data_IF_409414435633
#
_entry.id   IF_409414435633
#
_cell.length_a   1.000
_cell.length_b   1.000
_cell.length_c   1.000
_cell.angle_alpha   90.00
_cell.angle_beta   90.00
_cell.angle_gamma   90.00
#
_symmetry.space_group_name_H-M   'P 1'
#
loop_
_entity.id
_entity.type
_entity.pdbx_description
1 polymer ?
#
# COMPACT_ATOMS: atom_id res chain seq x y z
N UNK A 1 -77.24 -2.84 -28.69
CA UNK A 1 -77.14 -3.02 -27.55
C UNK A 1 -76.12 -2.71 -27.33
N UNK A 2 -75.56 -1.85 -26.24
CA UNK A 2 -73.79 -1.64 -26.45
C UNK A 2 -73.81 -2.33 -25.20
N UNK A 3 -72.45 -2.78 -24.83
CA UNK A 3 -71.82 -3.26 -23.91
C UNK A 3 -69.90 -3.50 -23.83
N UNK A 4 -69.66 -2.02 -23.09
CA UNK A 4 -68.17 -1.93 -22.94
C UNK A 4 -67.13 -2.65 -22.62
N UNK A 5 -65.88 -2.29 -22.90
CA UNK A 5 -65.02 -2.88 -22.30
C UNK A 5 -64.62 -2.61 -21.08
N UNK A 6 -63.42 -4.19 -20.82
CA UNK A 6 -62.70 -3.41 -19.24
C UNK A 6 -61.72 -3.89 -19.60
N UNK A 7 -60.65 -3.44 -18.89
CA UNK A 7 -58.79 -3.58 -19.12
C UNK A 7 -58.71 -4.69 -18.36
N UNK A 8 -57.22 -5.76 -18.39
CA UNK A 8 -56.24 -6.77 -17.93
C UNK A 8 -55.47 -5.64 -17.15
N UNK A 9 -54.91 -5.37 -15.92
CA UNK A 9 -53.91 -4.85 -15.89
C UNK A 9 -52.50 -5.89 -15.41
N UNK A 10 -51.62 -5.45 -15.50
CA UNK A 10 -50.13 -6.07 -15.53
C UNK A 10 -49.90 -6.94 -14.07
N UNK A 11 -48.94 -8.11 -14.24
CA UNK A 11 -48.70 -8.32 -12.82
C UNK A 11 -48.12 -7.78 -11.96
N UNK A 12 -47.61 -7.65 -10.86
CA UNK A 12 -47.29 -7.04 -9.84
C UNK A 12 -46.09 -8.12 -9.55
N UNK A 13 -44.37 -6.62 -9.77
CA UNK A 13 -43.35 -7.95 -9.60
C UNK A 13 -42.62 -7.70 -8.46
N UNK A 14 -43.48 -7.62 -7.12
CA UNK A 14 -43.23 -7.45 -5.68
C UNK A 14 -43.25 -8.53 -5.07
N UNK A 15 -44.08 -9.56 -5.75
CA UNK A 15 -44.63 -11.24 -4.76
C UNK A 15 -44.11 -12.00 -4.43
N UNK A 16 -42.58 -11.89 -4.59
CA UNK A 16 -41.44 -13.06 -4.52
C UNK A 16 -40.76 -12.27 -3.16
N UNK A 17 -41.03 -11.34 -2.96
CA UNK A 17 -39.59 -10.58 -2.35
C UNK A 17 -39.66 -11.16 -0.79
N UNK A 18 -38.57 -11.92 -0.18
CA UNK A 18 -38.86 -12.25 1.23
C UNK A 18 -38.78 -11.19 2.15
N UNK A 19 -39.46 -11.14 3.22
CA UNK A 19 -39.82 -10.33 4.64
C UNK A 19 -38.28 -9.59 4.99
N UNK A 20 -38.45 -8.42 5.18
CA UNK A 20 -36.99 -7.79 6.30
C UNK A 20 -36.23 -8.64 7.17
N UNK A 21 -37.66 -9.16 7.78
CA UNK A 21 -37.03 -10.07 8.71
C UNK A 21 -36.37 -11.71 8.43
N UNK A 22 -36.86 -12.23 7.15
CA UNK A 22 -36.34 -13.47 7.10
C UNK A 22 -34.79 -13.26 6.07
N UNK A 23 -34.79 -11.67 6.12
CA UNK A 23 -33.21 -11.29 5.22
C UNK A 23 -32.63 -11.08 6.19
N UNK A 24 -32.86 -10.51 7.64
CA UNK A 24 -32.01 -9.77 8.64
C UNK A 24 -31.82 -11.73 9.33
N UNK A 25 -32.51 -12.65 9.26
CA UNK A 25 -31.95 -13.89 9.71
C UNK A 25 -31.13 -14.65 8.85
N UNK A 26 -30.75 -14.56 7.98
CA UNK A 26 -30.08 -15.33 7.15
C UNK A 26 -28.70 -14.54 7.04
N UNK A 27 -28.62 -13.48 7.57
CA UNK A 27 -27.86 -12.63 7.51
C UNK A 27 -26.79 -12.65 9.07
N UNK A 28 -27.43 -13.02 9.73
CA UNK A 28 -27.10 -13.54 11.40
C UNK A 28 -26.64 -15.24 11.55
N UNK A 29 -26.69 -15.55 10.09
CA UNK A 29 -26.38 -17.12 10.76
C UNK A 29 -25.12 -17.39 9.71
N UNK A 30 -23.84 -16.05 9.07
CA UNK A 30 -22.70 -16.55 8.49
C UNK A 30 -22.06 -15.08 8.83
N UNK A 31 -22.07 -14.47 9.79
CA UNK A 31 -21.07 -13.46 10.33
C UNK A 31 -20.42 -13.59 10.75
N UNK A 32 -19.17 -13.76 10.47
CA UNK A 32 -17.94 -13.41 10.69
C UNK A 32 -17.90 -12.20 11.52
N UNK A 33 -16.99 -12.43 13.01
CA UNK A 33 -16.64 -11.20 13.53
C UNK A 33 -16.43 -10.05 12.94
N UNK A 34 -16.52 -8.74 13.36
CA UNK A 34 -16.29 -7.41 12.72
C UNK A 34 -14.68 -7.33 12.88
N UNK A 35 -14.20 -7.30 11.66
CA UNK A 35 -12.50 -7.31 11.66
C UNK A 35 -12.50 -5.60 12.40
N UNK A 36 -11.34 -6.02 13.75
CA UNK A 36 -10.66 -4.88 14.10
C UNK A 36 -10.61 -3.41 13.00
N UNK A 37 -10.26 -2.01 13.32
CA UNK A 37 -10.24 -1.27 12.53
C UNK A 37 -8.68 -1.46 12.20
N UNK A 38 -7.79 -1.86 12.71
CA UNK A 38 -6.38 -1.88 12.41
C UNK A 38 -6.33 -2.93 11.14
N UNK A 39 -6.97 -3.96 10.87
CA UNK A 39 -7.05 -4.69 10.28
C UNK A 39 -7.83 -4.07 9.19
N UNK A 40 -9.03 -3.17 9.34
CA UNK A 40 -9.70 -2.85 8.23
C UNK A 40 -8.73 -1.33 7.56
N UNK A 41 -8.15 -0.78 8.01
CA UNK A 41 -7.00 -0.24 7.32
C UNK A 41 -5.78 -0.69 6.75
N UNK A 42 -5.71 -2.07 7.18
CA UNK A 42 -4.44 -2.69 6.56
C UNK A 42 -5.76 -3.36 5.17
N UNK A 43 -6.73 -3.44 5.18
CA UNK A 43 -7.14 -4.03 4.11
C UNK A 43 -8.46 -2.84 2.83
N UNK A 44 -7.85 -1.63 3.79
CA UNK A 44 -7.44 -0.27 2.42
C UNK A 44 -6.72 -0.29 1.25
N UNK A 45 -6.38 -1.34 0.99
CA UNK A 45 -5.35 -1.71 0.10
C UNK A 45 -5.97 -0.95 -1.24
N UNK A 46 -5.47 -0.01 -1.80
CA UNK A 46 -6.15 0.86 -3.15
C UNK A 46 -5.56 -0.53 -4.56
N UNK A 47 -6.08 -0.13 -5.56
CA UNK A 47 -5.37 -0.35 -6.74
C UNK A 47 -3.98 -1.07 -7.07
N UNK A 48 -3.24 0.03 -6.26
CA UNK A 48 -1.68 0.24 -6.10
C UNK A 48 -1.51 1.29 -6.94
N UNK A 49 -0.32 1.68 -7.33
CA UNK A 49 0.00 3.20 -8.08
C UNK A 49 0.65 2.55 -9.57
N UNK A 50 -0.13 3.45 -10.30
CA UNK A 50 0.45 2.88 -11.71
C UNK A 50 1.48 4.09 -11.80
N UNK A 51 3.07 3.97 -12.24
CA UNK A 51 4.27 4.72 -12.45
C UNK A 51 4.53 4.67 -13.76
N UNK A 52 4.76 5.61 -15.09
CA UNK A 52 5.07 5.65 -16.10
C UNK A 52 6.15 4.55 -16.23
N UNK A 53 6.36 3.62 -17.18
CA UNK A 53 7.40 2.73 -17.36
C UNK A 53 8.03 1.49 -16.52
N UNK A 54 6.79 1.41 -15.51
CA UNK A 54 6.75 -0.21 -14.73
C UNK A 54 6.41 -0.97 -15.48
N UNK A 55 5.26 -0.74 -16.13
CA UNK A 55 4.05 -1.49 -16.42
C UNK A 55 3.02 -1.91 -15.61
N UNK A 56 1.87 -2.71 -15.76
CA UNK A 56 0.61 -2.97 -14.92
C UNK A 56 1.01 -4.20 -14.18
N UNK A 57 0.37 -3.77 -13.22
CA UNK A 57 0.52 -4.58 -11.71
C UNK A 57 -0.31 -6.35 -12.01
N UNK A 58 0.25 -7.53 -12.02
CA UNK A 58 -0.12 -8.37 -12.63
C UNK A 58 0.25 -9.71 -11.46
N UNK A 59 -0.91 -10.13 -10.57
CA UNK A 59 -1.00 -11.01 -10.12
C UNK A 59 -0.31 -12.26 -10.20
N UNK A 60 0.26 -13.53 -10.10
CA UNK A 60 0.30 -14.43 -10.71
C UNK A 60 -0.25 -15.50 -10.85
N UNK A 61 -0.19 -16.79 -11.92
CA UNK A 61 -1.11 -17.09 -12.04
C UNK A 61 -1.84 -17.90 -10.97
N UNK A 62 -3.10 -18.54 -10.91
CA UNK A 62 -3.65 -19.02 -9.33
C UNK A 62 -4.03 -17.41 -8.35
N UNK A 63 -3.35 -16.45 -8.66
CA UNK A 63 -3.66 -15.67 -7.80
C UNK A 63 -4.50 -14.53 -7.93
N UNK A 64 -4.98 -13.56 -7.03
CA UNK A 64 -5.79 -12.23 -6.86
C UNK A 64 -5.07 -11.52 -5.96
N UNK A 65 -4.85 -10.06 -6.01
CA UNK A 65 -5.77 -9.17 -5.13
C UNK A 65 -6.86 -9.07 -4.57
N UNK A 66 -7.20 -9.11 -3.40
CA UNK A 66 -8.39 -9.20 -3.14
C UNK A 66 -8.98 -7.74 -2.85
N UNK A 67 -10.03 -7.49 -3.47
CA UNK A 67 -10.72 -6.31 -3.00
C UNK A 67 -12.16 -6.35 -2.69
N UNK A 68 -12.09 -6.25 -1.07
CA UNK A 68 -13.40 -6.05 -0.12
C UNK A 68 -14.61 -4.82 -0.41
N UNK A 69 -15.21 -5.14 -1.61
CA UNK A 69 -16.33 -4.49 -1.82
C UNK A 69 -17.45 -3.90 -0.41
N UNK A 70 -17.80 -5.02 0.15
CA UNK A 70 -18.43 -4.28 1.13
C UNK A 70 -17.67 -3.19 2.19
N UNK A 71 -16.31 -3.34 2.15
CA UNK A 71 -15.72 -2.16 3.11
C UNK A 71 -15.47 -0.74 2.51
N UNK A 72 -15.11 -0.57 1.43
CA UNK A 72 -15.53 0.37 0.54
C UNK A 72 -16.53 1.07 -0.48
N UNK A 73 -17.88 1.92 -0.98
CA UNK A 73 -18.09 2.55 -1.69
C UNK A 73 -17.61 3.21 -2.57
N UNK A 74 -16.55 3.73 -2.84
CA UNK A 74 -15.94 4.52 -3.75
C UNK A 74 -14.50 4.05 -3.98
N UNK A 75 -14.46 4.23 -5.31
CA UNK A 75 -12.56 4.66 -5.88
C UNK A 75 -12.09 5.69 -5.98
N UNK A 76 -10.97 5.92 -5.17
CA UNK A 76 -10.34 7.71 -5.47
C UNK A 76 -8.98 7.16 -6.11
N UNK A 77 -9.29 8.37 -7.25
CA UNK A 77 -8.24 8.19 -8.55
C UNK A 77 -7.20 9.65 -7.99
N UNK A 78 -6.08 9.32 -7.64
CA UNK A 78 -4.88 10.15 -7.51
C UNK A 78 -4.17 9.91 -8.79
N UNK A 79 -4.04 11.83 -9.70
CA UNK A 79 -3.35 12.18 -11.02
C UNK A 79 -2.34 12.65 -10.59
N UNK A 80 -1.11 12.46 -10.78
CA UNK A 80 0.06 13.02 -10.50
C UNK A 80 0.75 13.92 -12.26
N UNK A 81 0.27 15.00 -12.41
CA UNK A 81 0.33 15.50 -13.63
C UNK A 81 1.85 16.36 -13.61
N UNK A 82 2.78 16.53 -14.35
CA UNK A 82 4.06 16.74 -14.77
C UNK A 82 3.51 18.30 -14.92
N UNK A 83 3.51 19.26 -14.50
CA UNK A 83 2.79 20.67 -16.00
C UNK A 83 3.96 21.16 -16.51
N UNK A 84 3.42 21.08 -18.31
CA UNK A 84 3.98 21.92 -19.17
C UNK A 84 4.08 23.02 -19.11
N UNK A 85 3.18 23.89 -18.43
CA UNK A 85 2.88 24.84 -18.66
C UNK A 85 2.20 25.66 -19.77
N UNK A 86 1.46 24.94 -20.33
CA UNK A 86 0.26 25.12 -21.04
C UNK A 86 -0.77 24.67 -20.96
N UNK A 87 -2.26 24.83 -21.77
CA UNK A 87 -3.36 24.25 -21.46
C UNK A 87 -3.15 22.98 -22.60
N UNK A 88 -3.57 22.12 -21.70
CA UNK A 88 -3.69 20.46 -22.47
C UNK A 88 -4.87 19.97 -22.22
N UNK A 89 -5.29 19.32 -22.66
CA UNK A 89 -6.98 18.10 -22.43
C UNK A 89 -6.52 16.60 -22.16
N UNK A 90 -6.36 16.13 -20.85
CA UNK A 90 -5.42 14.45 -20.51
C UNK A 90 -6.94 13.67 -20.13
N UNK A 91 -6.88 12.64 -21.21
CA UNK A 91 -7.82 11.49 -20.73
C UNK A 91 -7.45 9.95 -20.23
N UNK A 92 -6.70 10.49 -19.58
CA UNK A 92 -6.05 9.13 -18.46
C UNK A 92 -7.53 8.03 -18.42
N UNK A 93 -6.94 6.54 -18.74
CA UNK A 93 -7.72 5.07 -18.56
C UNK A 93 -7.19 4.59 -17.69
N UNK A 94 -7.75 3.64 -17.11
CA UNK A 94 -7.45 2.47 -15.66
C UNK A 94 -7.96 1.33 -16.43
N UNK A 95 -7.36 0.03 -17.31
CA UNK A 95 -7.98 -1.34 -17.27
C UNK A 95 -7.98 -1.65 -15.33
N UNK A 96 -9.16 -2.47 -15.52
CA UNK A 96 -8.93 -3.56 -14.40
C UNK A 96 -9.48 -5.02 -15.06
N UNK A 97 -8.16 -5.95 -14.60
CA UNK A 97 -9.01 -7.42 -15.02
C UNK A 97 -9.21 -8.29 -13.96
N UNK A 98 -10.45 -8.93 -13.87
CA UNK A 98 -11.33 -9.63 -12.57
C UNK A 98 -10.93 -11.34 -12.61
N UNK A 99 -10.05 -11.22 -11.53
CA UNK A 99 -9.77 -13.08 -11.74
C UNK A 99 -11.41 -13.61 -11.60
N UNK A 100 -11.85 -14.88 -12.86
CA UNK A 100 -13.08 -15.68 -13.33
C UNK A 100 -13.21 -16.40 -12.40
N UNK A 101 -12.12 -17.17 -12.35
CA UNK A 101 -12.01 -18.54 -11.64
C UNK A 101 -11.59 -17.88 -9.92
N UNK A 102 -12.17 -18.95 -9.25
CA UNK A 102 -11.74 -18.77 -7.59
C UNK A 102 -10.34 -19.00 -7.43
N UNK A 103 -9.65 -17.06 -7.12
CA UNK A 103 -8.39 -17.65 -6.90
C UNK A 103 -8.20 -18.54 -5.97
N UNK A 104 -6.82 -19.27 -5.51
CA UNK A 104 -6.63 -19.86 -4.56
C UNK A 104 -5.76 -19.51 -3.81
N UNK A 105 -5.34 -18.04 -4.30
CA UNK A 105 -4.32 -17.56 -3.51
C UNK A 105 -4.12 -16.25 -3.15
N UNK A 106 -4.64 -15.45 -2.30
CA UNK A 106 -4.69 -13.81 -1.83
C UNK A 106 -3.02 -12.97 -2.02
N UNK A 107 -2.99 -12.74 -2.52
CA UNK A 107 -1.84 -11.96 -2.97
C UNK A 107 -1.92 -10.54 -1.67
N UNK A 108 -0.94 -10.14 -0.98
CA UNK A 108 -0.83 -8.96 0.62
C UNK A 108 0.26 -7.59 -0.17
N UNK A 109 0.11 -6.78 0.62
CA UNK A 109 1.26 -5.70 0.40
C UNK A 109 1.38 -5.76 1.51
N UNK A 110 2.82 -5.54 2.43
CA UNK A 110 3.39 -4.86 3.35
C UNK A 110 4.09 -4.01 3.24
N UNK A 111 3.15 -2.80 3.98
CA UNK A 111 4.06 -1.43 4.15
C UNK A 111 5.06 -1.43 5.43
N UNK A 112 6.41 -1.06 4.84
CA UNK A 112 7.34 -0.93 5.85
C UNK A 112 7.01 0.96 6.73
N UNK A 113 6.01 0.76 7.47
CA UNK A 113 5.07 1.85 7.76
C UNK A 113 5.96 2.41 9.20
N UNK A 114 6.26 1.61 9.89
CA UNK A 114 7.92 1.72 11.49
C UNK A 114 8.74 2.31 10.42
N UNK A 115 9.23 3.64 10.64
CA UNK A 115 10.26 4.45 10.66
C UNK A 115 11.24 5.61 11.15
N UNK A 116 12.51 5.27 10.85
CA UNK A 116 13.15 6.03 11.64
C UNK A 116 14.08 7.20 10.60
N UNK A 117 14.37 7.95 11.01
CA UNK A 117 16.02 8.85 10.42
C UNK A 117 16.91 8.54 10.89
N UNK A 118 18.24 8.47 10.29
CA UNK A 118 19.77 8.55 10.89
C UNK A 118 19.70 7.95 12.33
N UNK A 119 18.82 6.65 11.78
CA UNK A 119 19.20 4.87 12.50
C UNK A 119 18.35 5.62 14.63
N UNK A 120 17.45 6.85 14.53
CA UNK A 120 17.26 7.01 15.53
C UNK A 120 16.28 5.89 16.09
N UNK A 121 16.12 5.78 17.42
CA UNK A 121 15.71 4.17 17.74
C UNK A 121 14.00 4.42 17.84
N UNK A 122 13.12 3.86 17.43
CA UNK A 122 12.04 3.71 17.51
C UNK A 122 11.69 3.22 19.21
N UNK A 123 11.37 4.39 19.61
CA UNK A 123 10.33 4.63 21.01
C UNK A 123 9.32 4.56 20.72
N UNK A 124 8.32 3.34 20.87
CA UNK A 124 7.01 3.47 20.53
C UNK A 124 6.43 4.86 22.21
N UNK A 125 6.18 5.88 21.79
CA UNK A 125 5.49 6.58 22.76
C UNK A 125 4.12 5.69 23.28
N UNK A 126 3.94 5.57 24.35
CA UNK A 126 3.07 5.03 25.24
C UNK A 126 1.54 5.68 24.95
N UNK A 127 1.13 4.35 24.46
CA UNK A 127 -0.27 4.25 23.63
C UNK A 127 -1.06 5.79 23.93
N UNK A 128 -1.58 6.64 23.17
CA UNK A 128 -2.36 7.71 23.33
C UNK A 128 -3.67 7.53 23.12
N UNK A 129 -5.02 8.10 23.67
CA UNK A 129 -6.31 8.24 23.39
C UNK A 129 -6.51 8.48 22.11
N UNK A 130 -7.11 7.82 21.31
CA UNK A 130 -7.42 8.20 19.88
C UNK A 130 -7.30 9.70 19.01
N UNK A 131 -8.04 10.57 20.36
CA UNK A 131 -8.45 11.95 19.90
C UNK A 131 -6.67 12.56 19.93
N UNK A 132 -5.89 12.07 21.29
CA UNK A 132 -4.41 13.04 21.62
C UNK A 132 -4.01 11.90 20.16
N UNK A 133 -3.97 10.82 20.41
CA UNK A 133 -3.00 10.08 19.20
C UNK A 133 -3.47 11.02 17.70
N UNK A 134 -4.74 11.50 17.51
CA UNK A 134 -4.65 11.93 16.31
C UNK A 134 -3.68 13.57 16.45
N UNK A 135 -4.67 14.38 17.31
CA UNK A 135 -3.65 15.71 17.36
C UNK A 135 -1.97 15.53 17.46
N UNK A 136 -1.53 14.62 18.00
CA UNK A 136 0.16 14.51 18.06
C UNK A 136 0.93 14.07 16.36
N UNK A 137 -0.19 13.56 15.90
CA UNK A 137 -0.01 13.15 14.86
C UNK A 137 0.10 14.36 13.39
N UNK A 138 -0.76 15.26 13.73
CA UNK A 138 -1.37 16.54 13.42
C UNK A 138 0.08 17.79 13.52
N UNK A 139 0.41 17.26 14.88
CA UNK A 139 1.91 18.03 15.70
C UNK A 139 2.94 17.67 15.09
N UNK A 140 2.89 17.12 14.83
CA UNK A 140 4.33 16.00 14.04
C UNK A 140 4.20 16.21 12.53
N UNK A 141 2.89 16.90 11.91
CA UNK A 141 3.34 16.99 10.68
C UNK A 141 3.85 17.94 9.76
N UNK A 142 4.72 17.53 9.14
CA UNK A 142 5.69 18.42 8.64
C UNK A 142 4.40 19.20 7.18
N UNK A 143 5.49 20.30 6.87
CA UNK A 143 5.31 21.39 5.71
C UNK A 143 5.09 19.97 4.60
N UNK A 144 4.00 20.26 3.98
CA UNK A 144 3.87 18.99 2.67
C UNK A 144 2.53 18.29 3.15
N UNK A 145 2.18 17.54 2.11
CA UNK A 145 1.09 16.06 1.99
C UNK A 145 0.75 15.55 3.37
N UNK A 146 2.27 15.47 4.35
CA UNK A 146 2.08 14.60 5.42
C UNK A 146 2.20 12.85 5.04
N UNK A 147 2.77 12.88 4.11
CA UNK A 147 3.50 11.18 3.78
C UNK A 147 5.01 11.06 4.83
N UNK A 148 4.53 9.94 5.04
CA UNK A 148 5.80 9.52 6.35
C UNK A 148 5.47 10.50 7.15
N UNK A 149 4.56 10.77 8.34
CA UNK A 149 5.03 12.16 8.85
C UNK A 149 5.61 12.31 10.63
N UNK A 150 6.12 10.38 10.42
CA UNK A 150 7.35 10.54 12.04
C UNK A 150 8.98 10.49 11.14
N UNK A 151 8.90 10.61 10.34
CA UNK A 151 10.12 10.98 9.38
C UNK A 151 10.62 12.27 9.62
N UNK A 152 12.07 12.78 9.47
CA UNK A 152 12.48 13.92 10.56
C UNK A 152 13.03 14.87 8.40
N UNK A 153 12.92 15.44 8.24
CA UNK A 153 13.34 16.29 6.93
C UNK A 153 14.38 16.25 6.12
N UNK A 154 14.30 15.95 5.37
CA UNK A 154 16.15 15.78 4.77
C UNK A 154 16.89 17.37 4.42
N UNK A 155 17.63 17.46 5.27
CA UNK A 155 17.91 18.59 5.80
C UNK A 155 18.91 19.18 4.77
N UNK A 156 19.04 20.70 4.19
CA UNK A 156 19.79 21.18 3.26
C UNK A 156 20.98 20.77 2.57
N UNK A 157 21.81 20.40 1.85
CA UNK A 157 22.94 19.76 1.36
C UNK A 157 23.03 18.88 1.85
N UNK A 158 22.64 18.30 2.98
CA UNK A 158 22.88 16.08 3.68
C UNK A 158 23.25 15.84 2.32
N UNK A 159 24.15 15.12 2.01
CA UNK A 159 24.71 14.22 0.57
C UNK A 159 24.41 12.59 1.27
N UNK A 160 24.29 12.64 2.29
CA UNK A 160 23.68 10.68 2.85
C UNK A 160 22.45 10.79 4.34
N UNK A 161 21.38 11.49 3.45
CA UNK A 161 20.09 11.42 4.74
C UNK A 161 20.11 10.20 4.99
N UNK A 162 19.72 9.49 5.55
CA UNK A 162 19.29 7.99 5.78
C UNK A 162 17.79 7.71 6.58
N UNK A 163 17.05 7.01 5.92
CA UNK A 163 15.64 6.58 6.33
C UNK A 163 15.84 4.67 6.59
N UNK A 164 15.13 4.60 7.00
CA UNK A 164 14.80 2.91 7.78
C UNK A 164 13.61 2.72 7.97
N UNK A 165 12.76 2.16 6.96
CA UNK A 165 11.66 1.48 7.25
C UNK A 165 11.46 -0.55 7.55
N UNK A 166 10.90 -0.78 8.75
CA UNK A 166 10.55 -1.66 9.01
C UNK A 166 8.71 -2.90 9.31
N UNK A 167 9.38 -3.82 8.47
CA UNK A 167 7.54 -4.41 8.39
C UNK A 167 7.52 -5.64 9.16
N UNK A 168 6.82 -6.53 9.88
CA UNK A 168 6.93 -7.87 10.22
C UNK A 168 5.74 -8.78 9.89
N UNK A 169 6.53 -9.81 9.31
CA UNK A 169 5.36 -11.04 8.80
C UNK A 169 4.70 -11.72 10.14
N UNK A 170 3.05 -11.57 10.04
CA UNK A 170 2.79 -12.33 11.16
C UNK A 170 2.29 -13.77 11.03
N UNK A 171 2.60 -14.11 10.15
CA UNK A 171 2.32 -15.12 9.25
C UNK A 171 3.89 -15.89 8.77
N UNK A 172 3.59 -16.89 8.29
CA UNK A 172 3.93 -17.70 7.46
C UNK A 172 4.38 -17.23 6.38
N UNK A 173 5.20 -16.87 5.36
CA UNK A 173 4.97 -15.53 4.26
C UNK A 173 5.56 -16.44 2.69
N UNK A 174 5.32 -16.31 1.53
CA UNK A 174 5.89 -16.32 0.58
C UNK A 174 6.03 -14.85 -0.26
N UNK A 175 7.46 -14.27 0.02
CA UNK A 175 7.96 -13.40 -0.48
C UNK A 175 7.69 -13.11 -2.02
N UNK A 176 7.41 -12.90 -2.52
CA UNK A 176 7.25 -12.60 -4.15
C UNK A 176 8.11 -11.38 -4.97
N UNK A 177 7.81 -10.10 -4.52
CA UNK A 177 8.51 -8.72 -4.92
C UNK A 177 9.14 -7.54 -4.02
N UNK A 178 9.66 -6.96 -4.38
CA UNK A 178 9.99 -5.79 -3.66
C UNK A 178 9.87 -4.43 -4.50
N UNK A 179 9.36 -3.91 -3.93
CA UNK A 179 8.70 -2.33 -4.51
C UNK A 179 9.63 -1.24 -3.77
N UNK A 180 10.04 0.10 -4.21
CA UNK A 180 11.06 1.20 -3.73
C UNK A 180 10.07 2.44 -3.98
N UNK A 181 9.98 3.25 -3.75
CA UNK A 181 9.90 4.44 -4.56
C UNK A 181 10.34 5.83 -3.82
N UNK A 182 11.46 6.66 -4.79
CA UNK A 182 11.52 7.75 -3.91
C UNK A 182 11.83 8.92 -4.87
N UNK A 183 11.92 10.36 -4.64
CA UNK A 183 11.70 11.33 -6.11
C UNK A 183 13.39 11.58 -6.38
N UNK A 184 13.79 12.37 -6.38
CA UNK A 184 15.08 12.91 -6.91
C UNK A 184 16.41 12.69 -6.11
N UNK A 185 16.26 13.13 -5.35
CA UNK A 185 17.49 12.78 -3.90
C UNK A 185 17.00 11.08 -3.46
N UNK A 186 16.50 10.30 -4.03
CA UNK A 186 16.77 8.78 -3.90
C UNK A 186 17.98 8.16 -4.33
N UNK A 187 19.11 7.70 -3.53
CA UNK A 187 20.39 7.52 -3.98
C UNK A 187 20.68 6.08 -3.91
N UNK A 188 20.28 5.39 -2.82
CA UNK A 188 20.39 3.94 -2.64
C UNK A 188 19.90 3.33 -1.57
N UNK A 189 19.08 2.09 -1.89
CA UNK A 189 18.20 1.20 -0.75
C UNK A 189 18.98 -0.29 -0.63
N UNK A 190 19.04 -0.81 0.42
CA UNK A 190 19.21 -1.85 0.90
C UNK A 190 18.10 -2.79 1.97
N UNK A 191 18.08 -3.93 1.16
CA UNK A 191 16.63 -4.62 1.98
C UNK A 191 17.57 -5.64 2.82
N UNK A 192 16.86 -5.99 3.84
CA UNK A 192 17.37 -7.02 4.84
C UNK A 192 16.47 -7.91 5.11
N UNK A 193 15.79 -8.74 5.38
CA UNK A 193 15.27 -9.74 5.99
C UNK A 193 16.34 -10.58 7.23
N UNK A 194 15.28 -10.56 8.43
CA UNK A 194 15.73 -11.31 9.69
C UNK A 194 14.62 -12.20 9.83
N UNK A 195 15.66 -13.42 10.23
CA UNK A 195 14.53 -14.64 10.57
C UNK A 195 14.61 -14.54 12.03
N UNK A 196 13.15 -15.45 12.77
CA UNK A 196 13.28 -15.24 14.13
C UNK A 196 14.88 -15.91 14.89
N UNK A 197 15.33 -16.40 14.38
CA UNK A 197 16.38 -16.67 15.24
C UNK A 197 17.76 -15.89 14.74
N UNK A 198 17.31 -14.68 14.42
CA UNK A 198 18.44 -13.36 14.23
C UNK A 198 19.27 -13.47 13.33
N UNK A 199 19.19 -14.68 12.63
CA UNK A 199 19.43 -15.14 11.15
C UNK A 199 19.48 -13.43 10.38
N UNK A 200 20.39 -13.13 9.38
CA UNK A 200 20.06 -11.60 8.52
C UNK A 200 20.39 -12.30 6.76
N UNK A 201 19.36 -12.50 5.95
CA UNK A 201 20.21 -11.79 4.77
C UNK A 201 19.94 -11.06 3.58
N UNK A 202 20.35 -9.86 2.96
CA UNK A 202 19.95 -9.27 1.83
C UNK A 202 19.23 -9.52 1.20
N UNK A 203 18.29 -9.18 0.62
CA UNK A 203 17.13 -9.28 -0.51
C UNK A 203 17.32 -8.50 -1.84
N UNK A 204 17.71 -7.49 -1.66
CA UNK A 204 18.39 -6.87 -2.66
C UNK A 204 18.77 -5.49 -2.02
N UNK A 205 19.71 -5.43 -3.12
CA UNK A 205 20.55 -3.61 -3.30
C UNK A 205 20.21 -3.24 -4.35
N UNK A 206 20.00 -2.21 -3.99
CA UNK A 206 20.04 -0.75 -5.45
C UNK A 206 20.98 0.05 -4.96
N UNK A 207 22.11 0.00 -6.01
CA UNK A 207 23.09 0.89 -5.43
C UNK A 207 23.34 2.09 -6.14
N UNK A 208 22.47 2.04 -6.69
CA UNK A 208 22.64 3.64 -7.83
C UNK A 208 21.14 3.50 -8.38
N UNK A 209 20.07 4.01 -7.57
CA UNK A 209 19.03 4.60 -7.58
C UNK A 209 18.59 5.72 -8.71
N UNK A 210 18.00 5.41 -9.57
CA UNK A 210 17.10 6.11 -10.35
C UNK A 210 15.50 6.12 -10.27
N UNK A 211 15.46 7.73 -10.17
CA UNK A 211 13.98 8.47 -10.43
C UNK A 211 13.20 7.57 -11.92
N UNK A 212 13.92 7.81 -12.92
CA UNK A 212 13.40 7.42 -13.77
C UNK A 212 13.17 6.08 -14.19
N UNK A 213 13.56 5.37 -13.35
CA UNK A 213 13.65 4.12 -13.32
C UNK A 213 12.97 3.09 -12.70
N UNK A 214 11.53 3.01 -12.04
CA UNK A 214 11.16 3.11 -10.77
C UNK A 214 10.50 1.87 -10.76
N UNK A 215 11.47 0.18 -10.95
CA UNK A 215 10.85 -1.26 -10.94
C UNK A 215 10.23 -1.69 -9.44
N UNK A 216 9.60 -2.44 -9.79
CA UNK A 216 9.09 -3.75 -9.13
C UNK A 216 9.95 -4.59 -8.84
N UNK A 217 10.90 -5.35 -7.67
CA UNK A 217 12.06 -6.25 -8.45
C UNK A 217 11.25 -7.50 -7.85
N UNK A 218 11.04 -8.30 -8.79
CA UNK A 218 10.33 -9.93 -8.65
C UNK A 218 11.45 -10.52 -8.60
N UNK A 219 11.41 -11.07 -7.31
CA UNK A 219 12.31 -12.75 -6.70
C UNK A 219 12.30 -13.79 -8.14
N UNK A 220 13.24 -14.00 -8.07
CA UNK A 220 13.41 -15.01 -9.20
C UNK A 220 12.97 -16.21 -8.50
N UNK A 221 12.96 -16.89 -7.11
CA UNK A 221 12.56 -17.57 -6.63
C UNK A 221 11.48 -17.17 -5.74
N UNK A 222 10.41 -17.10 -5.46
CA UNK A 222 9.81 -16.67 -4.05
C UNK A 222 10.31 -17.32 -2.93
N UNK A 223 10.17 -16.33 -2.08
CA UNK A 223 11.20 -16.97 -0.63
C UNK A 223 10.05 -16.95 0.64
N UNK A 224 9.77 -18.10 1.15
CA UNK A 224 9.13 -18.79 2.43
C UNK A 224 9.98 -18.10 3.38
N UNK A 225 8.98 -17.21 4.17
CA UNK A 225 10.04 -16.73 5.65
C UNK A 225 8.74 -17.34 6.37
N UNK A 226 9.15 -17.88 8.12
CA UNK A 226 8.34 -18.57 9.09
C UNK A 226 7.57 -16.71 9.74
N UNK A 227 6.04 -16.83 10.24
CA UNK A 227 5.93 -16.04 11.23
C UNK A 227 7.24 -15.46 11.82
N UNK A 228 6.94 -14.04 12.70
CA UNK A 228 7.88 -12.97 13.26
C UNK A 228 9.31 -12.69 12.04
N UNK A 229 9.27 -12.97 11.18
CA UNK A 229 10.17 -12.58 10.37
C UNK A 229 10.37 -11.13 9.86
N UNK A 230 11.18 -10.28 10.16
CA UNK A 230 10.79 -8.91 10.06
C UNK A 230 11.75 -8.33 8.64
N UNK A 231 11.26 -7.37 7.53
CA UNK A 231 11.69 -6.65 6.57
C UNK A 231 12.34 -5.45 6.76
N UNK A 232 13.72 -5.06 6.67
CA UNK A 232 13.89 -4.10 6.53
C UNK A 232 14.71 -2.82 5.23
N UNK A 233 14.14 -1.65 4.96
CA UNK A 233 14.33 -1.36 3.96
C UNK A 233 15.34 -0.18 4.72
N UNK A 234 16.51 0.13 4.11
CA UNK A 234 17.43 1.29 4.05
C UNK A 234 17.85 1.97 3.54
N UNK A 235 16.94 3.08 3.45
CA UNK A 235 16.89 3.79 1.82
C UNK A 235 18.23 5.30 2.50
N UNK A 236 18.64 5.96 1.46
CA UNK A 236 19.64 7.09 1.42
C UNK A 236 19.19 7.91 0.08
N UNK A 237 19.03 9.42 1.41
CA UNK A 237 18.80 10.41 0.13
C UNK A 237 20.46 11.23 -0.12
N UNK A 238 20.30 12.07 -1.02
CA UNK A 238 21.42 13.05 -1.54
C UNK A 238 20.68 14.14 -1.91
N UNK A 239 20.44 15.31 -0.73
CA UNK A 239 20.09 16.61 -0.96
C UNK A 239 21.16 17.31 -1.53
N UNK A 240 22.28 17.30 -1.69
CA UNK A 240 23.20 17.83 -1.95
C UNK A 240 23.61 18.32 -3.11
N UNK A 241 24.87 19.73 -3.32
CA UNK A 241 24.76 19.91 -4.70
C UNK A 241 25.79 18.87 -5.94
N UNK A 242 25.84 18.35 -5.23
CA UNK A 242 26.51 17.39 -6.47
C UNK A 242 25.63 16.37 -6.94
N UNK A 243 24.23 16.09 -6.21
CA UNK A 243 22.93 15.46 -7.05
C UNK A 243 22.45 16.28 -8.08
N UNK A 244 23.07 16.45 -9.66
CA UNK A 244 22.52 17.02 -10.65
C UNK A 244 21.29 17.07 -10.50
N UNK A 245 20.59 16.47 -10.39
CA UNK A 245 18.69 16.19 -10.19
C UNK A 245 18.13 16.91 -9.15
N UNK A 246 19.12 17.61 -7.78
CA UNK A 246 18.54 17.87 -6.81
C UNK A 246 17.85 19.60 -7.24
N UNK A 247 16.66 19.54 -7.43
CA UNK A 247 16.34 21.01 -7.94
C UNK A 247 16.64 22.55 -6.81
N UNK A 248 16.74 22.01 -5.83
CA UNK A 248 16.67 23.15 -4.35
C UNK A 248 17.94 22.38 -2.85
N UNK A 249 19.16 22.30 -4.11
CA UNK A 249 19.61 21.16 -2.65
C UNK A 249 20.53 22.78 -1.04
N UNK A 250 19.84 23.75 -1.62
CA UNK A 250 19.82 24.79 -0.49
C UNK A 250 18.67 24.75 0.70
N UNK A 251 17.75 24.15 0.40
CA UNK A 251 16.74 23.87 1.13
C UNK A 251 16.15 22.47 2.19
N UNK A 252 15.62 22.59 2.87
CA UNK A 252 15.25 21.23 3.43
C UNK A 252 13.82 20.69 2.20
N UNK A 253 14.05 19.48 2.01
CA UNK A 253 13.17 18.34 1.32
C UNK A 253 12.32 18.13 2.55
N UNK A 254 11.07 17.76 2.02
CA UNK A 254 9.86 16.86 2.98
C UNK A 254 9.33 16.03 2.31
N UNK A 255 9.00 15.61 2.76
CA UNK A 255 7.93 14.17 2.47
C UNK A 255 6.67 14.34 1.87
N UNK A 256 6.11 14.70 0.35
CA UNK A 256 5.03 14.62 -0.31
C UNK A 256 5.73 14.48 -1.98
N UNK A 257 4.43 14.53 -2.07
CA UNK A 257 3.91 14.17 -3.60
C UNK A 257 4.27 14.32 -4.82
N UNK A 258 4.85 16.00 -4.42
CA UNK A 258 6.00 16.42 -5.49
C UNK A 258 7.70 16.39 -5.92
N UNK A 259 7.86 16.25 -6.98
CA UNK A 259 9.26 15.50 -6.97
C UNK A 259 10.04 16.47 -6.59
N UNK A 260 9.87 17.85 -6.46
CA UNK A 260 10.77 18.64 -5.78
C UNK A 260 11.25 18.36 -3.94
N UNK A 261 10.03 18.23 -3.43
CA UNK A 261 9.76 16.84 -2.56
C UNK A 261 10.22 15.90 -2.95
N UNK A 262 9.87 14.58 -1.58
CA UNK A 262 10.33 13.24 -1.43
C UNK A 262 9.68 12.35 -1.27
N UNK A 263 9.81 11.01 -1.53
CA UNK A 263 8.96 9.91 -0.61
C UNK A 263 9.98 8.77 0.08
N UNK A 264 8.91 7.95 1.10
CA UNK A 264 9.59 6.70 1.51
C UNK A 264 8.45 5.76 1.30
N UNK A 265 8.02 4.95 0.01
CA UNK A 265 7.57 4.43 -0.23
C UNK A 265 8.16 2.68 -0.75
N UNK A 266 8.18 2.07 0.38
CA UNK A 266 8.83 0.47 0.93
C UNK A 266 7.87 -0.48 1.25
N UNK A 267 7.30 -1.33 -0.01
CA UNK A 267 6.57 -2.43 0.40
C UNK A 267 7.23 -3.58 -0.48
N UNK A 268 6.53 -4.69 0.64
CA UNK A 268 6.30 -6.31 -0.06
C UNK A 268 5.31 -6.73 -0.35
N UNK A 269 5.30 -7.39 -1.95
CA UNK A 269 4.19 -8.50 -2.27
C UNK A 269 4.57 -9.65 -1.46
N UNK A 270 3.57 -10.11 -1.10
CA UNK A 270 3.69 -11.85 -0.31
C UNK A 270 2.02 -12.58 -0.20
N UNK A 271 2.46 -13.48 -0.15
CA UNK A 271 1.57 -14.68 0.22
C UNK A 271 1.23 -14.82 0.94
N UNK A 272 0.43 -15.88 1.95
CA UNK A 272 0.67 -16.56 3.52
C UNK A 272 0.30 -17.86 2.90
N UNK A 273 1.17 -18.84 3.46
CA UNK A 273 1.70 -20.40 3.29
C UNK A 273 0.89 -20.73 4.27
N UNK A 274 -0.95 -21.08 3.65
CA UNK A 274 -1.78 -21.71 4.38
C UNK A 274 -1.53 -23.59 4.54
N UNK A 275 -0.53 -24.06 3.98
CA UNK A 275 0.20 -25.24 4.31
C UNK A 275 0.82 -25.80 5.44
N UNK A 276 0.94 -24.24 6.08
CA UNK A 276 1.38 -24.08 8.05
C UNK A 276 0.38 -24.35 9.06
N UNK A 277 -0.68 -23.88 8.62
CA UNK A 277 -2.16 -23.88 9.20
C UNK A 277 -2.97 -25.41 9.42
N UNK A 278 -2.27 -26.01 8.83
CA UNK A 278 -3.08 -27.81 9.20
C UNK A 278 -2.57 -28.65 9.82
N UNK A 279 -1.44 -28.23 11.15
CA UNK A 279 -0.96 -28.79 11.95
C UNK A 279 -1.10 -28.72 13.42
N UNK A 280 -2.20 -27.65 13.32
CA UNK A 280 -2.03 -27.48 15.12
C UNK A 280 -3.78 -27.34 15.02
N UNK A 281 -4.62 -28.50 15.04
CA UNK A 281 -5.84 -28.92 15.84
C UNK A 281 -5.25 -29.58 16.93
#
# INVERSE_FOLDING_TARGET
AATAAGGAGAPDPTADLPSEAGARAARSAGAEEPLAQEQVQNLRGGLGPYIPGVGAEVAKSGQAREIRGDLFSHLFWNLHYQATGKPETARPMAGLWWAKDKATTRVRTLGLNEHTSESAQLVAPPPLPPAEAAAAALAAAQAGQGLNPLLGVIPANAANWTVTGIGAFQNDAIIQSLFIHAHVRGKDFTWVLTYPDGREEVLLRVPNYNFDWQFTYDLAEPLKVPAGSTVKSIARYDNSRENRRNPAPHKDAYWSEQSWDDMFLSTVSYTVDETATEGDE
#
